data_IF_318341864324
#
_entry.id   IF_318341864324
#
_cell.length_a   1.000
_cell.length_b   1.000
_cell.length_c   1.000
_cell.angle_alpha   90.00
_cell.angle_beta   90.00
_cell.angle_gamma   90.00
#
_symmetry.space_group_name_H-M   'P 1'
#
loop_
_entity.id
_entity.type
_entity.pdbx_description
1 polymer ?
#
# COMPACT_ATOMS: atom_id res chain seq x y z
N UNK A 1 -11.89 -0.82 -6.62
CA UNK A 1 -11.97 -2.47 -6.11
C UNK A 1 -13.09 -2.61 -5.02
N UNK A 2 -14.16 -2.36 -4.35
CA UNK A 2 -15.17 -2.73 -3.74
C UNK A 2 -15.41 -3.81 -4.68
N UNK A 3 -15.71 -3.12 -5.97
CA UNK A 3 -17.28 -3.41 -6.70
C UNK A 3 -16.41 -4.78 -7.56
N UNK A 4 -15.27 -4.85 -7.80
CA UNK A 4 -14.92 -5.69 -8.14
C UNK A 4 -14.62 -7.20 -7.10
N UNK A 5 -14.34 -6.89 -5.86
CA UNK A 5 -14.56 -7.97 -4.94
C UNK A 5 -16.04 -8.17 -4.71
N UNK A 6 -17.07 -7.69 -5.02
CA UNK A 6 -18.68 -7.95 -5.00
C UNK A 6 -18.70 -9.09 -6.06
N UNK A 7 -18.59 -8.63 -7.35
CA UNK A 7 -18.34 -9.58 -8.24
C UNK A 7 -17.66 -10.75 -8.52
N UNK A 8 -16.59 -11.02 -7.92
CA UNK A 8 -15.70 -11.65 -7.27
C UNK A 8 -16.41 -12.58 -6.52
N UNK A 9 -17.28 -12.16 -5.47
CA UNK A 9 -17.94 -13.12 -4.53
C UNK A 9 -19.27 -13.57 -4.79
N UNK A 10 -20.12 -13.04 -5.87
CA UNK A 10 -21.08 -13.21 -7.14
C UNK A 10 -20.72 -14.89 -7.74
N UNK A 11 -19.14 -14.28 -8.22
CA UNK A 11 -18.74 -15.52 -9.28
C UNK A 11 -18.50 -16.78 -8.49
N UNK A 12 -18.01 -16.69 -7.04
CA UNK A 12 -18.06 -17.72 -6.67
C UNK A 12 -19.13 -18.54 -5.75
N UNK A 13 -20.29 -18.05 -6.07
CA UNK A 13 -21.36 -18.42 -5.61
C UNK A 13 -22.31 -19.07 -7.26
N UNK A 14 -21.84 -18.48 -8.19
CA UNK A 14 -22.81 -19.02 -9.52
C UNK A 14 -21.90 -20.14 -10.42
N UNK A 15 -20.51 -19.56 -9.93
CA UNK A 15 -19.50 -20.45 -10.77
C UNK A 15 -18.21 -21.33 -9.54
N UNK A 16 -18.85 -22.49 -8.41
CA UNK A 16 -18.30 -22.99 -7.21
C UNK A 16 -17.30 -23.35 -8.09
N UNK A 17 -17.08 -24.01 -9.24
CA UNK A 17 -15.88 -24.84 -9.92
C UNK A 17 -14.77 -23.71 -10.40
N UNK A 18 -15.00 -22.83 -9.71
CA UNK A 18 -14.07 -21.81 -10.26
C UNK A 18 -12.95 -21.28 -9.06
N UNK A 19 -11.80 -21.86 -9.04
CA UNK A 19 -10.85 -21.40 -7.71
C UNK A 19 -10.57 -19.95 -7.65
N UNK A 20 -10.80 -19.21 -6.84
CA UNK A 20 -10.03 -18.32 -7.00
C UNK A 20 -9.26 -17.72 -5.74
N UNK A 21 -7.88 -17.00 -6.61
CA UNK A 21 -6.93 -16.48 -5.12
C UNK A 21 -7.21 -14.99 -5.80
N UNK A 22 -7.62 -14.28 -4.70
CA UNK A 22 -8.13 -13.05 -4.55
C UNK A 22 -6.72 -12.32 -3.76
N UNK A 23 -5.31 -11.62 -4.26
CA UNK A 23 -4.50 -10.47 -3.09
C UNK A 23 -5.28 -9.29 -3.47
N UNK A 24 -5.01 -9.15 -2.09
CA UNK A 24 -5.24 -7.76 -1.25
C UNK A 24 -3.66 -7.05 -1.26
N UNK A 25 -3.09 -7.24 -2.52
CA UNK A 25 -1.75 -6.13 -2.16
C UNK A 25 -1.56 -4.72 -1.21
N UNK A 26 -0.51 -4.85 -0.58
CA UNK A 26 -0.30 -3.56 0.02
C UNK A 26 0.23 -2.98 -0.76
N UNK A 27 1.28 -1.29 -0.55
CA UNK A 27 2.45 -0.74 -1.45
C UNK A 27 3.49 -1.33 -1.79
N UNK A 28 3.65 -1.80 -2.89
CA UNK A 28 4.56 -2.30 -3.47
C UNK A 28 6.27 -1.59 -3.75
N UNK A 29 7.03 -2.12 -3.11
CA UNK A 29 8.13 -1.10 -3.44
C UNK A 29 9.45 -2.39 -3.88
N UNK A 30 10.43 -1.97 -4.90
CA UNK A 30 11.59 -2.05 -5.47
C UNK A 30 12.49 -1.32 -6.65
N UNK A 31 13.79 -2.06 -6.37
CA UNK A 31 14.44 -1.17 -7.17
C UNK A 31 13.86 -1.10 -8.44
N UNK A 32 14.26 0.76 -8.75
CA UNK A 32 13.65 1.14 -10.09
C UNK A 32 12.09 1.37 -10.19
N UNK A 33 11.39 0.52 -9.32
CA UNK A 33 9.67 0.45 -9.13
C UNK A 33 9.38 2.50 -8.81
N UNK A 34 8.69 2.78 -9.94
CA UNK A 34 7.80 4.15 -9.86
C UNK A 34 6.09 4.35 -9.46
N UNK A 35 5.61 4.63 -8.67
CA UNK A 35 4.37 4.80 -8.14
C UNK A 35 4.15 5.87 -7.60
N UNK A 36 2.85 6.23 -7.30
CA UNK A 36 2.39 7.40 -6.28
C UNK A 36 3.16 7.07 -5.23
N UNK A 37 3.38 6.42 -4.54
CA UNK A 37 3.66 6.62 -3.28
C UNK A 37 5.42 7.03 -3.16
N UNK A 38 6.37 6.13 -3.94
CA UNK A 38 7.47 6.52 -4.19
C UNK A 38 7.47 8.19 -4.14
N UNK A 39 6.50 8.57 -5.94
CA UNK A 39 6.65 10.09 -5.29
C UNK A 39 6.54 11.07 -4.35
N UNK A 40 5.59 10.39 -3.30
CA UNK A 40 5.90 11.26 -2.39
C UNK A 40 6.84 10.76 -1.63
N UNK A 41 7.90 10.14 -1.59
CA UNK A 41 8.74 9.77 -1.03
C UNK A 41 9.75 10.40 -1.57
N UNK A 42 9.76 11.34 -2.74
CA UNK A 42 10.80 11.84 -3.21
C UNK A 42 10.96 13.00 -2.98
N UNK A 43 9.23 13.75 -2.93
CA UNK A 43 9.36 15.00 -2.27
C UNK A 43 10.07 15.94 -1.03
N UNK A 44 10.68 16.98 -1.17
CA UNK A 44 11.63 17.78 0.38
C UNK A 44 10.86 17.62 1.41
N UNK A 45 9.37 17.56 1.35
CA UNK A 45 8.68 17.03 2.94
C UNK A 45 7.62 16.43 2.51
N UNK A 46 7.64 15.15 3.89
CA UNK A 46 6.02 14.20 3.56
C UNK A 46 4.97 14.90 4.15
N UNK A 47 3.56 15.05 3.88
CA UNK A 47 2.04 15.44 4.32
C UNK A 47 1.82 14.51 5.33
N UNK A 48 1.15 14.93 6.31
CA UNK A 48 0.78 14.00 7.00
C UNK A 48 -0.64 14.70 7.18
N UNK A 49 -1.79 13.56 7.59
CA UNK A 49 -2.85 14.59 8.34
C UNK A 49 -2.49 14.42 10.12
N UNK A 50 -2.77 15.91 10.61
CA UNK A 50 -2.73 16.03 11.89
C UNK A 50 -4.18 14.90 12.71
N UNK A 51 -3.49 14.09 13.88
CA UNK A 51 -3.95 13.75 14.65
C UNK A 51 -4.22 11.86 14.21
N UNK A 52 -3.29 11.74 12.83
CA UNK A 52 -3.01 10.54 12.39
C UNK A 52 -1.85 9.92 11.98
N UNK A 53 -1.48 8.86 12.25
CA UNK A 53 -0.14 7.82 12.05
C UNK A 53 -0.31 7.37 10.74
N UNK A 54 -0.92 7.81 9.98
CA UNK A 54 -1.16 7.21 8.27
C UNK A 54 0.22 5.77 8.30
N UNK A 55 -0.23 4.52 8.65
CA UNK A 55 0.78 3.89 8.83
C UNK A 55 0.99 3.35 7.19
N UNK A 56 2.11 2.66 7.16
CA UNK A 56 2.15 2.37 5.61
C UNK A 56 2.44 1.12 5.51
N UNK A 57 2.06 -0.51 4.80
CA UNK A 57 2.45 -1.71 4.99
C UNK A 57 3.16 -1.97 3.60
N UNK A 58 4.46 -2.32 3.94
CA UNK A 58 5.04 -2.58 1.96
C UNK A 58 5.20 -4.01 1.96
N UNK A 59 5.36 -4.17 0.54
CA UNK A 59 5.53 -5.41 0.45
C UNK A 59 6.94 -5.97 -1.10
N UNK A 60 8.05 -6.10 -1.03
CA UNK A 60 8.89 -6.18 -1.64
C UNK A 60 8.74 -6.92 -3.13
N UNK A 61 9.23 -6.35 -4.54
CA UNK A 61 8.71 -6.56 -5.90
C UNK A 61 8.90 -8.03 -5.90
N UNK A 62 9.85 -9.02 -5.13
CA UNK A 62 10.58 -10.11 -5.52
C UNK A 62 9.46 -11.53 -4.87
N UNK A 63 9.36 -10.92 -3.68
CA UNK A 63 8.48 -11.71 -2.07
C UNK A 63 6.76 -11.78 -3.25
N UNK A 64 6.46 -10.42 -3.55
CA UNK A 64 5.31 -10.39 -4.66
C UNK A 64 5.51 -11.12 -5.76
N UNK A 65 6.23 -11.40 -6.66
CA UNK A 65 6.68 -12.05 -7.82
C UNK A 65 6.62 -13.20 -7.32
N UNK A 66 6.75 -14.31 -6.84
CA UNK A 66 6.40 -15.49 -6.05
C UNK A 66 5.38 -15.61 -5.28
N UNK A 67 4.52 -14.91 -5.01
CA UNK A 67 3.58 -15.35 -4.28
C UNK A 67 2.19 -15.05 -5.34
N UNK A 68 2.80 -14.39 -6.43
CA UNK A 68 1.86 -14.60 -7.44
C UNK A 68 2.36 -15.90 -8.35
N UNK A 69 3.43 -16.18 -8.62
CA UNK A 69 3.67 -17.55 -9.14
C UNK A 69 3.01 -18.56 -8.35
N UNK A 70 3.29 -18.47 -6.76
CA UNK A 70 2.43 -19.85 -6.32
C UNK A 70 0.89 -19.57 -6.79
N UNK A 71 0.08 -18.41 -6.83
CA UNK A 71 -1.13 -18.28 -6.71
C UNK A 71 -1.28 -18.85 -8.07
N UNK A 72 -0.54 -18.54 -9.05
CA UNK A 72 -0.91 -19.11 -10.18
C UNK A 72 -0.77 -20.68 -10.40
N UNK A 73 -0.25 -21.23 -9.98
CA UNK A 73 0.28 -22.92 -9.94
C UNK A 73 -0.76 -23.47 -8.96
N UNK A 74 -0.06 -23.42 -7.45
CA UNK A 74 -0.09 -24.44 -6.41
C UNK A 74 -0.71 -23.67 -5.46
N UNK A 75 -1.25 -22.36 -5.60
CA UNK A 75 -1.83 -21.46 -4.24
C UNK A 75 -3.10 -22.11 -3.88
N UNK A 76 -3.56 -22.24 -2.47
CA UNK A 76 -5.23 -22.18 -2.19
C UNK A 76 -6.00 -21.49 -2.44
N UNK A 77 -7.22 -21.69 -3.21
CA UNK A 77 -8.00 -20.77 -3.30
C UNK A 77 -8.41 -19.85 -2.13
N UNK A 78 -8.96 -18.59 -2.22
CA UNK A 78 -9.06 -17.41 -0.80
C UNK A 78 -8.43 -16.22 -1.15
N UNK A 79 -8.58 -15.47 0.09
CA UNK A 79 -8.39 -13.88 0.11
C UNK A 79 -7.51 -14.10 1.02
N UNK A 80 -6.28 -13.07 0.34
CA UNK A 80 -4.96 -13.11 0.90
C UNK A 80 -4.72 -11.60 1.08
N UNK A 81 -4.08 -11.29 2.43
CA UNK A 81 -3.49 -9.70 1.99
C UNK A 81 -1.54 -9.76 2.00
N UNK A 82 -1.12 -9.33 0.98
CA UNK A 82 -0.06 -9.38 0.81
C UNK A 82 0.78 -8.13 1.48
N UNK A 83 1.64 -8.66 2.31
CA UNK A 83 2.45 -7.33 3.00
C UNK A 83 3.67 -7.81 3.60
N UNK A 84 4.71 -7.23 3.85
CA UNK A 84 5.40 -7.48 4.54
C UNK A 84 5.00 -7.58 6.20
N UNK A 85 5.49 -8.04 7.60
CA UNK A 85 5.59 -7.43 8.68
C UNK A 85 5.69 -6.30 8.87
N UNK A 86 4.95 -5.69 9.92
CA UNK A 86 4.52 -4.26 10.81
C UNK A 86 4.74 -3.38 9.44
N UNK A 87 4.14 -2.09 10.78
CA UNK A 87 3.62 -0.98 9.82
C UNK A 87 4.87 -0.14 9.99
N UNK A 88 4.81 1.00 8.92
CA UNK A 88 5.40 2.46 9.46
C UNK A 88 4.64 3.26 9.41
N UNK A 89 4.90 4.32 10.65
CA UNK A 89 4.32 5.44 10.61
C UNK A 89 5.19 7.20 9.82
N UNK A 90 4.00 7.48 9.08
CA UNK A 90 4.62 8.30 8.46
C UNK A 90 6.24 9.09 8.56
N UNK A 91 5.79 9.62 10.34
CA UNK A 91 6.97 9.95 10.74
C UNK A 91 8.00 9.13 11.14
N UNK A 92 8.29 7.89 11.18
CA UNK A 92 9.20 7.01 11.23
C UNK A 92 9.63 7.07 9.43
N UNK A 93 9.15 7.12 8.64
CA UNK A 93 9.80 6.97 7.25
C UNK A 93 10.12 8.39 6.81
N UNK A 94 9.47 9.65 7.73
CA UNK A 94 10.02 10.98 7.38
C UNK A 94 11.48 11.12 8.04
N UNK A 95 11.52 10.54 9.05
CA UNK A 95 13.09 10.53 9.63
C UNK A 95 14.13 9.54 9.25
N UNK A 96 14.07 8.15 8.03
CA UNK A 96 14.32 7.53 7.79
C UNK A 96 15.13 8.34 6.81
N UNK A 97 14.12 9.38 5.87
CA UNK A 97 14.85 9.57 4.93
C UNK A 97 15.27 11.06 4.78
N UNK A 98 15.89 11.28 6.24
CA UNK A 98 15.75 12.83 6.92
C UNK A 98 15.20 13.94 6.43
N UNK A 99 13.75 13.81 6.37
CA UNK A 99 12.87 14.68 5.36
C UNK A 99 12.01 15.11 6.81
N UNK A 100 11.54 16.26 6.86
CA UNK A 100 10.49 17.17 7.62
C UNK A 100 9.28 16.95 7.49
N UNK A 101 8.16 16.10 8.21
CA UNK A 101 6.63 16.28 8.14
C UNK A 101 5.94 17.72 8.57
N UNK A 102 5.50 17.28 7.79
CA UNK A 102 3.93 18.98 7.70
C UNK A 102 2.69 17.96 7.35
N UNK A 103 2.55 18.08 8.97
CA UNK A 103 1.38 17.75 9.44
C UNK A 103 0.13 19.08 9.44
N UNK A 104 -0.99 18.60 8.58
CA UNK A 104 -2.27 19.50 8.26
C UNK A 104 -3.16 19.05 9.16
N UNK A 105 -4.30 19.68 9.17
CA UNK A 105 -5.57 19.86 9.59
C UNK A 105 -5.96 19.22 8.31
N UNK A 106 -6.89 18.17 8.18
CA UNK A 106 -7.46 16.97 7.79
C UNK A 106 -8.48 18.24 6.40
N UNK A 107 -9.16 19.14 6.80
CA UNK A 107 -10.26 20.73 6.30
C UNK A 107 -8.93 21.30 5.51
N UNK A 108 -7.77 21.53 6.24
CA UNK A 108 -6.75 22.25 5.05
C UNK A 108 -7.00 21.91 3.83
N UNK A 109 -6.25 20.41 3.86
CA UNK A 109 -5.73 19.33 2.64
C UNK A 109 -6.91 19.26 1.89
N UNK A 110 -8.57 19.05 2.27
CA UNK A 110 -9.73 19.31 1.57
C UNK A 110 -9.82 20.38 0.82
N UNK A 111 -10.02 21.39 1.26
CA UNK A 111 -9.71 22.70 0.52
C UNK A 111 -8.67 23.41 -0.46
N UNK A 112 -7.75 22.44 -0.67
CA UNK A 112 -5.94 23.05 -0.98
C UNK A 112 -6.63 22.15 -1.98
N UNK A 113 -6.82 20.69 -1.94
CA UNK A 113 -7.27 19.71 -2.92
C UNK A 113 -8.87 19.80 -3.61
N UNK A 114 -9.63 20.63 -3.25
CA UNK A 114 -10.46 20.98 -3.56
C UNK A 114 -10.32 21.88 -5.05
N UNK A 115 -9.60 23.21 -4.28
CA UNK A 115 -9.48 24.48 -4.92
C UNK A 115 -8.03 23.43 -6.51
N UNK A 116 -7.04 22.89 -5.83
CA UNK A 116 -6.02 22.71 -6.95
C UNK A 116 -6.57 21.80 -7.78
N UNK A 117 -7.11 20.59 -8.03
CA UNK A 117 -7.64 19.66 -9.11
C UNK A 117 -8.72 20.79 -10.01
N UNK A 118 -9.64 21.47 -10.07
CA UNK A 118 -10.29 22.30 -10.77
C UNK A 118 -9.12 22.99 -11.76
N UNK A 119 -8.45 23.38 -11.13
CA UNK A 119 -7.15 24.30 -11.69
C UNK A 119 -6.08 23.41 -12.18
N UNK A 120 -6.33 21.98 -13.06
CA UNK A 120 -5.11 21.23 -13.10
C UNK A 120 -4.07 21.37 -12.64
N UNK A 121 -3.70 21.53 -10.92
CA UNK A 121 -2.58 21.68 -10.44
C UNK A 121 -2.01 20.76 -9.73
N UNK A 122 -3.67 19.63 -9.57
CA UNK A 122 -3.38 18.36 -8.67
C UNK A 122 -4.33 17.29 -9.51
N UNK A 123 -3.66 16.27 -9.86
CA UNK A 123 -4.19 15.29 -9.92
C UNK A 123 -5.65 14.48 -8.75
N UNK A 124 -5.25 14.67 -7.49
CA UNK A 124 -6.26 14.20 -6.08
C UNK A 124 -7.05 15.20 -5.91
N UNK A 125 -8.04 14.66 -5.65
CA UNK A 125 -9.16 15.66 -5.42
C UNK A 125 -9.23 15.18 -4.01
N UNK A 126 -10.57 16.08 -3.13
CA UNK A 126 -10.19 16.38 -1.48
C UNK A 126 -10.61 14.58 -1.01
N UNK A 127 -11.26 13.88 -1.87
CA UNK A 127 -11.51 12.27 -1.49
C UNK A 127 -10.51 11.31 -0.92
N UNK A 128 -9.11 11.91 -1.32
CA UNK A 128 -7.85 11.59 -1.04
C UNK A 128 -7.04 11.84 0.07
N UNK A 129 -7.93 12.65 1.07
CA UNK A 129 -7.76 12.99 2.46
C UNK A 129 -8.14 11.83 3.03
N UNK A 130 -9.07 11.20 2.99
CA UNK A 130 -9.76 10.17 3.98
C UNK A 130 -8.73 9.06 3.41
N UNK A 131 -8.16 8.68 2.20
CA UNK A 131 -7.57 7.72 2.13
C UNK A 131 -6.03 8.27 3.00
N UNK A 132 -5.48 9.29 3.01
CA UNK A 132 -4.51 9.34 3.96
C UNK A 132 -4.54 9.60 5.24
N UNK A 133 -5.90 9.87 5.62
CA UNK A 133 -5.87 10.24 7.22
C UNK A 133 -6.54 8.06 7.75
N UNK A 134 -7.03 6.95 6.68
CA UNK A 134 -7.13 6.29 6.97
C UNK A 134 -6.63 4.92 6.23
N UNK A 135 -5.30 4.61 6.45
CA UNK A 135 -5.08 4.09 5.14
C UNK A 135 -5.04 2.24 5.86
N UNK A 136 -5.28 1.58 5.40
CA UNK A 136 -5.34 0.19 5.61
C UNK A 136 -4.00 -0.37 5.98
N UNK A 137 -3.77 -0.86 7.39
CA UNK A 137 -3.03 -1.76 7.67
C UNK A 137 -3.41 -3.16 7.37
N UNK A 138 -2.75 -3.99 6.30
CA UNK A 138 -3.01 -5.11 6.34
C UNK A 138 -2.06 -6.56 7.24
N UNK A 139 -3.52 -7.15 8.11
CA UNK A 139 -2.92 -8.29 8.64
C UNK A 139 -2.85 -9.48 7.57
N UNK A 140 -1.46 -10.20 7.36
CA UNK A 140 -0.73 -11.20 6.61
C UNK A 140 -0.91 -12.34 6.98
N UNK A 141 -1.63 -12.39 8.08
CA UNK A 141 -1.85 -14.10 8.70
C UNK A 141 -1.81 -15.21 7.90
N UNK A 142 -2.70 -15.03 7.51
CA UNK A 142 -3.76 -15.81 6.28
C UNK A 142 -2.46 -16.43 5.23
N UNK A 143 -1.74 -15.48 4.69
CA UNK A 143 -0.73 -15.21 3.35
C UNK A 143 0.17 -16.22 4.26
N UNK A 144 0.62 -16.49 5.20
CA UNK A 144 1.48 -17.26 5.92
C UNK A 144 1.02 -18.62 6.24
N UNK A 145 0.34 -18.41 7.20
CA UNK A 145 -0.67 -20.31 7.55
C UNK A 145 -1.50 -20.96 6.49
N UNK A 146 -1.69 -20.34 6.13
CA UNK A 146 -3.09 -20.18 4.54
C UNK A 146 -2.46 -20.82 3.60
N UNK A 147 -2.09 -19.70 3.14
CA UNK A 147 -1.33 -19.47 1.54
C UNK A 147 0.35 -19.99 1.30
N UNK A 148 0.94 -20.13 2.60
CA UNK A 148 2.04 -20.82 3.15
C UNK A 148 3.16 -20.35 2.47
N UNK A 149 3.12 -18.74 2.23
CA UNK A 149 3.82 -17.96 1.87
C UNK A 149 4.21 -16.82 3.17
N UNK A 150 5.58 -17.14 3.27
CA UNK A 150 6.18 -15.84 4.40
C UNK A 150 6.99 -14.92 3.68
N UNK A 151 6.52 -13.48 3.36
CA UNK A 151 7.35 -12.49 2.82
C UNK A 151 9.18 -12.67 3.76
N UNK A 152 10.10 -11.90 2.90
CA UNK A 152 11.68 -12.67 3.18
C UNK A 152 11.56 -10.96 3.97
N UNK A 153 10.78 -10.09 3.59
CA UNK A 153 10.95 -8.64 3.80
C UNK A 153 10.17 -8.06 4.79
N UNK A 154 10.16 -7.61 6.30
CA UNK A 154 9.32 -7.11 6.89
C UNK A 154 8.96 -5.81 5.93
N UNK A 155 8.10 -4.89 6.52
CA UNK A 155 7.59 -3.12 5.30
C UNK A 155 8.95 -2.37 6.19
N UNK A 156 9.52 -2.87 7.11
CA UNK A 156 10.75 -1.62 7.41
C UNK A 156 11.54 -2.08 6.70
N UNK A 157 12.32 -3.29 6.58
CA UNK A 157 12.87 -3.76 5.81
C UNK A 157 13.15 -3.30 4.35
N UNK A 158 12.00 -3.89 3.65
CA UNK A 158 11.48 -3.42 2.28
C UNK A 158 11.60 -1.91 1.69
N UNK A 159 11.19 -1.17 3.19
CA UNK A 159 10.99 0.55 2.79
C UNK A 159 12.89 0.91 2.77
N UNK A 160 13.86 0.21 3.92
CA UNK A 160 15.14 -0.07 3.68
C UNK A 160 16.20 -0.31 2.41
N UNK A 161 15.46 -0.92 2.07
CA UNK A 161 16.27 -1.59 0.78
C UNK A 161 16.14 -0.76 -0.54
N UNK A 162 14.60 -0.11 -0.59
CA UNK A 162 13.71 0.80 -1.38
C UNK A 162 15.02 2.11 -1.46
N UNK A 163 14.61 2.60 -0.14
CA UNK A 163 15.94 3.55 0.21
C UNK A 163 16.92 3.92 -0.65
N UNK A 164 17.53 2.35 -0.16
CA UNK A 164 19.10 2.22 -0.60
C UNK A 164 19.19 2.00 -2.14
N UNK A 165 18.24 2.27 -3.13
CA UNK A 165 17.88 1.60 -4.42
C UNK A 165 17.67 3.11 -4.87
N UNK A 166 17.02 3.87 -4.04
CA UNK A 166 16.44 4.92 -4.56
C UNK A 166 17.84 6.03 -4.30
N UNK A 167 18.82 5.82 -3.85
CA UNK A 167 20.09 6.68 -3.43
C UNK A 167 19.39 8.13 -2.26
N UNK A 168 18.28 7.25 -1.51
CA UNK A 168 18.14 8.52 -0.58
C UNK A 168 18.22 7.44 0.82
#
# INVERSE_FOLDING_TARGET
KRQVEEMLAEARVSHPELEQVVLRVGTVLGAGLENQITELFHRRRLIAVQGSDSPFVFIWTVDLARILLRAAGEGPAGIFNVCGDGALPVHELAGALGKPVMALPAWVLKAALGIARPLGLSRYGPEQVRFLQYRPVLDNTALKTVFGYTPECSSAETFGLWRKAAGL
#
